data_IF_141405523247
#
_entry.id   IF_141405523247
#
_cell.length_a   1.000
_cell.length_b   1.000
_cell.length_c   1.000
_cell.angle_alpha   90.00
_cell.angle_beta   90.00
_cell.angle_gamma   90.00
#
_symmetry.space_group_name_H-M   'P 1'
#
loop_
_entity.id
_entity.type
_entity.pdbx_description
1 polymer ?
#
# COMPACT_ATOMS: atom_id res chain seq x y z
N UNK A 1 6.67 -7.90 16.19
CA UNK A 1 7.31 -9.17 16.76
C UNK A 1 7.76 -9.56 18.16
N UNK A 2 9.00 -9.96 18.58
CA UNK A 2 8.92 -10.71 20.19
C UNK A 2 8.45 -9.62 21.29
N UNK A 3 8.98 -8.87 20.84
CA UNK A 3 8.73 -7.87 21.57
C UNK A 3 7.10 -7.40 21.69
N UNK A 4 6.37 -6.84 20.95
CA UNK A 4 5.12 -6.63 20.47
C UNK A 4 4.20 -8.27 21.06
N UNK A 5 4.13 -9.33 20.87
CA UNK A 5 3.55 -10.56 21.41
C UNK A 5 3.85 -10.49 22.88
N UNK A 6 5.35 -10.12 23.44
CA UNK A 6 5.58 -10.34 24.94
C UNK A 6 4.68 -9.32 25.87
N UNK A 7 3.84 -8.20 24.94
CA UNK A 7 3.05 -7.08 25.71
C UNK A 7 1.75 -7.42 25.73
N UNK A 8 1.54 -8.71 25.26
CA UNK A 8 0.31 -9.02 24.81
C UNK A 8 -0.55 -9.58 26.24
N UNK A 9 -1.67 -10.19 26.14
CA UNK A 9 -2.10 -10.65 27.37
C UNK A 9 -1.79 -12.20 27.00
N UNK A 10 -1.59 -12.70 28.10
CA UNK A 10 -1.61 -14.68 27.92
C UNK A 10 -2.83 -15.36 27.20
N UNK A 11 -2.86 -16.07 26.27
CA UNK A 11 -3.69 -17.06 25.73
C UNK A 11 -4.24 -16.02 24.69
N UNK A 12 -3.67 -14.92 24.23
CA UNK A 12 -4.30 -14.01 23.10
C UNK A 12 -4.70 -14.68 21.55
N UNK A 13 -5.51 -14.25 20.99
CA UNK A 13 -6.22 -14.74 19.35
C UNK A 13 -5.28 -13.74 18.70
N UNK A 14 -4.62 -13.85 17.53
CA UNK A 14 -4.38 -13.05 16.56
C UNK A 14 -4.95 -13.55 15.06
N UNK A 15 -4.86 -12.41 14.15
CA UNK A 15 -5.32 -12.96 13.09
C UNK A 15 -4.62 -11.91 12.01
N UNK A 16 -4.29 -12.05 11.21
CA UNK A 16 -3.38 -11.67 10.04
C UNK A 16 -4.38 -11.88 8.35
N UNK A 17 -5.08 -10.94 8.04
CA UNK A 17 -5.59 -11.14 6.36
C UNK A 17 -5.39 -10.01 5.70
N UNK A 18 -4.28 -9.29 5.99
CA UNK A 18 -3.51 -7.56 5.91
C UNK A 18 -2.60 -7.94 4.81
N UNK A 19 -1.30 -7.99 5.38
CA UNK A 19 -0.28 -8.09 4.21
C UNK A 19 0.86 -9.24 5.17
N UNK A 20 1.39 -9.76 4.50
CA UNK A 20 2.86 -10.96 4.83
C UNK A 20 3.80 -9.99 5.10
N UNK A 21 4.60 -10.33 6.29
CA UNK A 21 5.64 -9.46 6.99
C UNK A 21 5.03 -8.33 8.32
N UNK A 22 3.61 -8.56 8.38
CA UNK A 22 3.02 -7.54 9.30
C UNK A 22 3.26 -7.94 10.70
N UNK A 23 3.35 -9.94 10.63
CA UNK A 23 4.31 -10.24 12.00
C UNK A 23 5.77 -10.94 11.47
N UNK A 24 6.02 -10.85 12.36
CA UNK A 24 7.63 -11.52 12.42
C UNK A 24 7.00 -12.90 12.73
N UNK A 25 7.05 -14.02 11.38
CA UNK A 25 7.11 -15.07 11.36
C UNK A 25 7.08 -16.11 12.92
N UNK A 26 8.83 -15.85 12.95
CA UNK A 26 9.28 -16.85 14.28
C UNK A 26 8.90 -16.25 15.57
N UNK A 27 8.69 -15.20 15.55
CA UNK A 27 7.60 -14.50 16.62
C UNK A 27 6.38 -15.42 16.87
N UNK A 28 5.59 -15.08 15.64
CA UNK A 28 4.53 -15.99 15.89
C UNK A 28 4.52 -17.75 16.65
N UNK A 29 5.64 -18.30 15.53
CA UNK A 29 6.01 -19.67 16.41
C UNK A 29 6.14 -19.99 17.12
N UNK A 30 7.19 -19.21 18.26
CA UNK A 30 7.43 -19.02 19.67
C UNK A 30 6.16 -18.44 20.19
N UNK A 31 5.74 -17.93 20.03
CA UNK A 31 4.13 -17.56 20.66
C UNK A 31 3.10 -18.54 20.64
N UNK A 32 3.04 -19.22 19.60
CA UNK A 32 2.18 -20.58 19.58
C UNK A 32 2.77 -21.72 20.39
N UNK A 33 4.00 -22.15 20.53
CA UNK A 33 4.86 -22.85 21.06
C UNK A 33 4.90 -22.71 22.41
N UNK A 34 5.06 -21.43 22.99
CA UNK A 34 4.97 -21.15 24.64
C UNK A 34 3.86 -21.01 24.82
N UNK A 35 2.11 -21.01 24.00
CA UNK A 35 1.31 -21.01 24.55
C UNK A 35 0.31 -19.27 24.95
N UNK A 36 1.75 -18.40 24.73
CA UNK A 36 1.48 -17.40 24.79
C UNK A 36 -0.04 -16.76 24.00
N UNK A 37 0.04 -17.33 22.66
CA UNK A 37 -0.67 -16.95 21.52
C UNK A 37 -1.35 -18.36 21.29
N UNK A 38 -3.10 -18.11 22.05
CA UNK A 38 -3.95 -19.50 22.28
C UNK A 38 -4.08 -20.10 21.15
N UNK A 39 -4.41 -19.09 19.72
CA UNK A 39 -4.78 -19.09 18.21
C UNK A 39 -4.25 -18.56 17.60
N UNK A 40 -4.06 -19.04 16.57
CA UNK A 40 -3.58 -17.36 15.13
C UNK A 40 -4.83 -17.85 13.78
N UNK A 41 -4.85 -17.22 13.31
CA UNK A 41 -6.00 -16.78 12.01
C UNK A 41 -4.55 -16.15 11.11
N UNK A 42 -4.00 -16.63 9.70
CA UNK A 42 -3.51 -16.40 8.90
C UNK A 42 -3.76 -16.50 7.77
N UNK A 43 -3.79 -15.85 6.95
CA UNK A 43 -4.15 -15.34 5.16
C UNK A 43 -3.09 -15.30 4.29
N UNK A 44 -2.08 -14.83 4.99
CA UNK A 44 -0.72 -14.08 4.36
C UNK A 44 0.56 -14.30 5.12
N UNK A 45 1.41 -14.57 3.72
CA UNK A 45 2.43 -14.67 4.70
C UNK A 45 4.02 -14.21 3.92
N UNK A 46 5.42 -14.10 4.93
CA UNK A 46 6.29 -12.92 4.01
C UNK A 46 6.51 -14.10 3.07
N UNK A 47 6.48 -15.11 2.27
CA UNK A 47 7.12 -15.65 1.31
C UNK A 47 5.64 -16.75 0.81
N UNK A 48 4.92 -16.38 -0.19
CA UNK A 48 4.22 -17.26 -0.91
C UNK A 48 4.58 -17.79 -2.06
N UNK A 49 4.28 -18.99 -2.36
CA UNK A 49 3.40 -20.18 -1.62
C UNK A 49 4.14 -20.36 -0.53
N UNK A 50 3.08 -20.16 0.72
CA UNK A 50 3.75 -21.23 1.87
C UNK A 50 3.51 -22.71 1.70
N UNK A 51 3.88 -23.35 1.34
CA UNK A 51 3.45 -24.69 1.35
C UNK A 51 4.01 -25.90 1.93
N UNK A 52 5.33 -25.17 2.62
CA UNK A 52 5.85 -25.80 3.66
C UNK A 52 6.47 -24.99 5.14
N UNK A 53 5.46 -24.54 5.85
CA UNK A 53 6.21 -23.56 6.42
C UNK A 53 5.39 -24.21 7.88
N UNK A 54 6.82 -23.66 8.83
CA UNK A 54 6.57 -24.12 10.27
C UNK A 54 5.20 -23.92 11.30
N UNK A 55 4.70 -23.04 10.62
CA UNK A 55 3.06 -22.48 11.50
C UNK A 55 2.17 -23.87 10.83
N UNK A 56 2.73 -24.18 9.78
CA UNK A 56 1.81 -25.20 9.29
C UNK A 56 1.00 -26.18 10.53
N UNK A 57 2.65 -26.51 10.73
CA UNK A 57 2.41 -27.78 12.20
C UNK A 57 1.42 -27.80 13.20
N UNK A 58 1.08 -26.40 13.70
CA UNK A 58 0.46 -26.13 14.82
C UNK A 58 -1.42 -26.37 14.32
N UNK A 59 -1.92 -27.24 15.66
CA UNK A 59 -3.20 -27.64 15.37
C UNK A 59 -3.96 -26.26 16.02
N UNK A 60 -3.55 -25.34 16.61
CA UNK A 60 -4.53 -24.20 17.24
C UNK A 60 -3.42 -23.12 15.84
N UNK A 61 -4.03 -23.41 14.71
CA UNK A 61 -4.15 -22.20 13.59
C UNK A 61 -4.99 -22.85 12.67
N UNK A 62 -5.54 -21.81 12.30
CA UNK A 62 -6.06 -21.78 10.70
C UNK A 62 -6.04 -20.84 9.69
N UNK A 63 -5.47 -21.66 8.82
CA UNK A 63 -4.42 -21.02 7.59
C UNK A 63 -5.30 -20.58 6.19
N UNK A 64 -5.94 -19.95 5.50
CA UNK A 64 -5.86 -19.79 4.40
C UNK A 64 -4.97 -19.48 3.45
N UNK A 65 -5.13 -20.09 2.48
CA UNK A 65 -4.28 -19.20 0.86
C UNK A 65 -4.16 -18.46 0.26
N UNK A 66 -3.99 -17.16 0.87
CA UNK A 66 -4.52 -15.38 0.78
C UNK A 66 -5.79 -15.26 -0.34
N UNK A 67 -6.64 -15.88 0.20
CA UNK A 67 -8.40 -15.89 -0.12
C UNK A 67 -9.13 -14.68 0.39
N UNK A 68 -8.33 -13.40 1.10
CA UNK A 68 -8.92 -12.07 1.38
C UNK A 68 -9.98 -11.70 -0.33
N UNK A 69 -9.47 -11.15 -1.48
CA UNK A 69 -9.96 -10.98 -2.39
C UNK A 69 -10.69 -12.21 -3.45
N UNK A 70 -10.70 -13.43 -3.00
CA UNK A 70 -10.72 -14.40 -3.82
C UNK A 70 -12.76 -14.94 -3.57
N UNK A 71 -13.51 -13.39 -3.66
CA UNK A 71 -15.21 -13.77 -3.91
C UNK A 71 -15.36 -13.48 -4.86
N UNK A 72 -16.35 -14.03 -5.71
CA UNK A 72 -17.20 -13.45 -6.83
C UNK A 72 -17.62 -12.32 -6.81
N UNK A 73 -18.03 -11.61 -5.97
CA UNK A 73 -18.47 -10.44 -5.65
C UNK A 73 -17.53 -9.74 -5.89
N UNK A 74 -16.07 -9.59 -5.15
CA UNK A 74 -14.64 -8.84 -5.75
C UNK A 74 -14.25 -9.09 -6.77
N UNK A 75 -14.47 -10.16 -7.55
CA UNK A 75 -13.86 -10.34 -8.55
C UNK A 75 -14.35 -9.68 -9.67
N UNK A 76 -15.93 -9.46 -9.31
CA UNK A 76 -16.89 -9.10 -10.48
C UNK A 76 -16.40 -7.46 -10.40
N UNK A 77 -16.45 -6.93 -9.22
CA UNK A 77 -16.05 -5.80 -9.07
C UNK A 77 -14.82 -5.00 -9.35
N UNK A 78 -13.75 -6.22 -9.31
CA UNK A 78 -12.13 -5.71 -10.07
C UNK A 78 -12.39 -5.83 -11.46
N UNK A 79 -12.38 -6.61 -12.01
CA UNK A 79 -13.17 -6.64 -13.67
C UNK A 79 -14.00 -5.32 -13.86
N UNK A 80 -15.48 -5.11 -13.35
CA UNK A 80 -15.68 -4.07 -13.85
C UNK A 80 -15.12 -2.66 -13.58
N UNK A 81 -14.08 -2.56 -12.83
CA UNK A 81 -13.63 -1.40 -12.24
C UNK A 81 -12.20 -1.17 -13.05
N UNK A 82 -11.82 -2.37 -13.92
CA UNK A 82 -10.48 -2.47 -14.41
C UNK A 82 -11.07 -2.14 -16.08
N UNK A 83 -12.18 -2.78 -16.03
CA UNK A 83 -12.54 -2.98 -17.77
C UNK A 83 -13.21 -1.14 -17.71
N UNK A 84 -13.64 -0.26 -16.88
CA UNK A 84 -13.90 1.27 -16.95
C UNK A 84 -12.53 2.02 -17.03
N UNK A 85 -11.78 1.73 -16.33
CA UNK A 85 -10.29 2.24 -15.95
C UNK A 85 -9.75 2.20 -17.71
N UNK A 86 -9.96 0.73 -18.31
CA UNK A 86 -9.18 0.70 -19.52
C UNK A 86 -9.94 1.52 -20.36
N UNK A 87 -11.17 2.22 -20.23
CA UNK A 87 -12.14 2.40 -21.56
C UNK A 87 -11.98 4.16 -21.05
N UNK A 88 -11.31 4.32 -19.85
CA UNK A 88 -11.71 5.90 -19.41
C UNK A 88 -9.64 6.46 -20.13
N UNK A 89 -9.06 5.68 -20.40
CA UNK A 89 -7.13 5.97 -20.91
C UNK A 89 -7.64 5.88 -22.02
N UNK A 90 -8.22 4.64 -22.75
CA UNK A 90 -8.42 4.78 -24.01
C UNK A 90 -9.10 5.91 -25.06
N UNK A 91 -10.06 6.65 -23.92
CA UNK A 91 -10.75 7.43 -24.50
C UNK A 91 -9.96 8.91 -24.24
N UNK A 92 -8.55 8.72 -23.61
CA UNK A 92 -8.19 10.17 -23.25
C UNK A 92 -8.87 11.05 -22.04
N UNK A 93 -9.80 10.47 -21.24
CA UNK A 93 -10.84 11.30 -20.48
C UNK A 93 -10.29 11.23 -19.20
N UNK A 94 -9.81 10.17 -18.84
CA UNK A 94 -9.27 10.53 -17.21
C UNK A 94 -8.41 9.09 -17.19
N UNK A 95 -7.12 9.51 -16.04
CA UNK A 95 -6.51 8.20 -16.08
C UNK A 95 -6.67 7.65 -14.21
N UNK A 96 -7.74 7.57 -13.88
CA UNK A 96 -8.06 6.87 -12.24
C UNK A 96 -7.03 6.04 -12.01
N UNK A 97 -6.92 5.36 -11.02
CA UNK A 97 -6.28 4.58 -10.30
C UNK A 97 -4.87 4.41 -11.04
N UNK A 98 -4.44 4.87 -11.95
CA UNK A 98 -3.44 4.57 -12.37
C UNK A 98 -2.40 4.72 -11.32
N UNK A 99 -1.41 3.31 -11.52
CA UNK A 99 0.33 3.57 -10.77
C UNK A 99 1.27 4.32 -11.08
N UNK A 100 1.16 4.34 -12.27
CA UNK A 100 1.96 5.14 -12.41
C UNK A 100 1.10 6.06 -14.09
N UNK A 101 1.11 7.53 -13.38
CA UNK A 101 0.34 7.88 -14.32
C UNK A 101 1.12 8.77 -15.55
N UNK A 102 0.77 8.22 -16.58
CA UNK A 102 1.34 8.89 -18.02
C UNK A 102 1.21 9.90 -18.21
N UNK A 103 2.20 10.71 -17.24
CA UNK A 103 2.80 12.31 -17.46
C UNK A 103 3.35 11.93 -19.01
N UNK A 104 2.92 12.90 -19.81
CA UNK A 104 3.37 13.13 -20.83
C UNK A 104 4.58 14.56 -20.87
N UNK A 105 5.78 13.40 -20.48
CA UNK A 105 7.02 14.07 -19.73
C UNK A 105 7.58 14.47 -21.57
N UNK A 106 6.78 13.99 -22.12
CA UNK A 106 7.25 13.88 -23.44
C UNK A 106 6.83 15.50 -24.28
N UNK A 107 5.40 15.60 -23.40
CA UNK A 107 4.76 17.12 -23.60
C UNK A 107 5.53 18.83 -23.19
N UNK A 108 6.03 17.72 -22.11
CA UNK A 108 6.85 19.09 -20.86
C UNK A 108 8.03 19.03 -21.59
N UNK A 109 8.16 20.45 -21.75
CA UNK A 109 10.14 20.91 -21.66
C UNK A 109 10.80 20.24 -21.10
N UNK A 110 12.10 19.55 -21.60
CA UNK A 110 13.27 18.96 -20.08
C UNK A 110 13.60 19.92 -19.12
N UNK A 111 13.58 21.08 -18.83
CA UNK A 111 14.05 21.77 -18.04
C UNK A 111 12.74 21.79 -17.03
N UNK A 112 11.84 21.26 -17.43
CA UNK A 112 10.82 21.07 -16.29
C UNK A 112 11.24 19.66 -15.27
N UNK A 113 11.74 18.68 -15.29
CA UNK A 113 11.81 17.82 -15.61
C UNK A 113 12.17 17.74 -13.82
N UNK A 114 13.30 18.51 -13.75
CA UNK A 114 14.43 18.43 -12.03
C UNK A 114 12.84 18.89 -10.96
N UNK A 115 12.24 19.81 -11.61
CA UNK A 115 10.99 21.09 -10.54
C UNK A 115 10.17 19.89 -10.35
N UNK A 116 9.60 18.75 -10.84
CA UNK A 116 9.14 17.77 -10.48
C UNK A 116 9.32 16.83 -9.52
N UNK A 117 10.56 16.64 -9.60
CA UNK A 117 11.08 15.91 -8.22
C UNK A 117 11.65 16.80 -7.40
N UNK A 118 11.36 17.72 -7.51
CA UNK A 118 11.77 19.11 -6.17
C UNK A 118 10.31 18.99 -5.69
N UNK A 119 9.34 19.08 -6.47
CA UNK A 119 7.85 19.11 -5.81
C UNK A 119 7.61 18.48 -5.23
N UNK A 120 7.80 17.14 -5.82
CA UNK A 120 7.42 16.24 -4.66
C UNK A 120 8.30 15.49 -3.66
N UNK A 121 9.47 15.92 -3.62
CA UNK A 121 10.46 16.32 -1.93
C UNK A 121 9.99 17.12 -0.97
N UNK A 122 9.54 18.40 -1.95
CA UNK A 122 8.62 19.32 -0.95
C UNK A 122 7.62 18.82 -0.22
N UNK A 123 6.68 18.45 -0.69
CA UNK A 123 5.75 17.50 -0.63
C UNK A 123 5.46 16.43 0.85
N UNK A 124 6.45 15.68 0.41
CA UNK A 124 6.92 14.51 1.37
C UNK A 124 7.24 15.52 2.40
N UNK A 125 8.25 16.58 2.47
CA UNK A 125 8.83 17.42 3.37
C UNK A 125 7.98 17.83 4.45
N UNK A 126 6.53 18.60 3.67
CA UNK A 126 5.83 18.81 4.45
C UNK A 126 4.82 18.41 5.28
N UNK A 127 4.52 16.91 4.64
CA UNK A 127 3.88 15.95 5.10
C UNK A 127 4.95 15.59 6.48
N UNK A 128 5.68 15.59 6.50
CA UNK A 128 6.52 15.18 8.10
C UNK A 128 6.62 16.07 8.61
N UNK A 129 6.54 17.28 8.48
CA UNK A 129 6.59 18.55 9.25
C UNK A 129 5.08 18.43 10.01
N UNK A 130 4.02 18.75 9.18
CA UNK A 130 2.48 18.46 9.65
C UNK A 130 2.04 16.88 9.73
N UNK A 131 2.16 16.31 10.98
CA UNK A 131 1.51 15.26 10.93
C UNK A 131 -0.24 15.34 11.21
N UNK A 132 -0.56 16.50 10.92
CA UNK A 132 -2.50 16.64 10.86
C UNK A 132 -2.98 16.29 9.33
N UNK A 133 -4.14 16.02 9.72
CA UNK A 133 -4.71 15.56 8.24
C UNK A 133 -4.41 17.07 7.10
N UNK A 134 -3.75 16.72 5.29
CA UNK A 134 -3.56 17.70 4.96
C UNK A 134 -5.01 17.89 3.97
N UNK A 135 -5.47 19.42 4.14
CA UNK A 135 -6.92 19.46 3.43
C UNK A 135 -6.75 20.22 2.05
N UNK A 136 -5.31 20.84 2.06
CA UNK A 136 -5.07 21.27 0.75
C UNK A 136 -3.97 21.25 0.58
N UNK A 137 -3.80 21.42 -0.94
CA UNK A 137 -2.05 21.59 -1.20
C UNK A 137 -2.23 22.93 -2.35
N UNK A 138 -1.42 23.95 -1.98
CA UNK A 138 -0.97 24.85 -3.40
C UNK A 138 0.47 25.00 -3.49
N UNK A 139 0.53 24.86 -5.11
CA UNK A 139 1.78 24.90 -5.36
C UNK A 139 2.27 26.21 -6.37
N UNK A 140 2.68 27.16 -5.70
CA UNK A 140 2.82 28.43 -6.19
C UNK A 140 4.47 28.58 -6.75
N UNK A 141 4.57 28.68 -8.07
CA UNK A 141 5.79 28.68 -8.83
C UNK A 141 5.85 30.20 -9.70
N UNK A 142 7.12 30.66 -9.97
CA UNK A 142 7.67 31.77 -9.98
C UNK A 142 8.41 31.82 -11.46
N UNK A 143 8.47 32.70 -12.77
CA UNK A 143 9.46 32.43 -13.39
C UNK A 143 8.81 32.01 -14.55
N UNK A 144 9.45 31.06 -15.61
CA UNK A 144 9.17 30.31 -16.74
C UNK A 144 8.41 28.76 -16.58
N UNK A 145 8.89 28.49 -14.88
CA UNK A 145 8.40 27.23 -14.29
C UNK A 145 6.91 27.51 -14.10
N UNK A 146 6.69 29.18 -13.83
CA UNK A 146 5.22 29.20 -13.31
C UNK A 146 3.92 28.81 -14.63
N UNK A 147 4.45 29.08 -15.53
CA UNK A 147 3.64 28.15 -16.84
C UNK A 147 3.03 26.75 -16.74
N UNK A 148 3.93 25.80 -15.80
CA UNK A 148 3.56 24.36 -15.82
C UNK A 148 3.21 23.82 -14.12
N UNK A 149 3.17 24.78 -13.31
CA UNK A 149 2.92 24.81 -12.02
C UNK A 149 1.67 24.15 -12.00
N UNK A 150 0.26 24.10 -12.89
CA UNK A 150 -0.49 23.24 -12.72
C UNK A 150 -0.31 21.57 -12.93
N UNK A 151 0.34 21.42 -13.99
CA UNK A 151 0.92 20.37 -14.31
C UNK A 151 2.08 19.39 -13.28
N UNK A 152 2.66 20.22 -12.34
CA UNK A 152 3.35 19.88 -11.11
C UNK A 152 2.46 19.35 -10.05
N UNK A 153 1.31 19.78 -10.29
CA UNK A 153 0.65 20.21 -8.85
C UNK A 153 0.70 18.38 -8.38
N UNK A 154 -0.07 17.71 -9.43
CA UNK A 154 -0.01 16.22 -9.20
C UNK A 154 1.08 15.63 -8.53
N UNK A 155 1.75 15.75 -8.26
CA UNK A 155 3.15 15.24 -7.93
C UNK A 155 3.53 15.90 -6.71
N UNK A 156 2.94 17.26 -6.51
CA UNK A 156 2.80 17.65 -4.72
C UNK A 156 1.76 17.02 -4.29
N UNK A 157 0.86 15.46 -4.79
CA UNK A 157 -0.38 15.07 -3.71
C UNK A 157 -0.08 13.81 -3.84
N UNK A 158 1.22 13.21 -4.68
CA UNK A 158 1.75 11.80 -4.63
C UNK A 158 2.84 11.61 -3.96
N UNK A 159 3.71 12.60 -3.65
CA UNK A 159 4.68 12.81 -3.49
C UNK A 159 5.24 12.92 -2.15
#
# INVERSE_FOLDING_TARGET
GKQEIAKMKDGIRLINCARGGLYTEEALYEGLKSGKIAWLGIDVFDKEPATNHPLLDFENISVTSHLGANTLESQDNIAREACEQALSAARGVAYPNALNLPIKTEDLPPFVAPYIELVSKMAFLAVQIDKNPIKSIKLEAEGIIGEYANSMLTFAAVG
#
